data_IF_015834718320
#
_entry.id   IF_015834718320
#
_cell.length_a   1.000
_cell.length_b   1.000
_cell.length_c   1.000
_cell.angle_alpha   90.00
_cell.angle_beta   90.00
_cell.angle_gamma   90.00
#
_symmetry.space_group_name_H-M   'P 1'
#
loop_
_entity.id
_entity.type
_entity.pdbx_description
1 polymer ?
#
# COMPACT_ATOMS: atom_id res chain seq x y z
N UNK A 1 6.43 24.99 -28.13
CA UNK A 1 6.11 25.20 -26.23
C UNK A 1 7.56 25.35 -26.11
N UNK A 2 7.89 25.93 -25.16
CA UNK A 2 9.47 25.14 -24.75
C UNK A 2 9.05 24.73 -23.14
N UNK A 3 9.53 23.44 -23.30
CA UNK A 3 9.35 22.37 -21.77
C UNK A 3 10.06 23.11 -20.88
N UNK A 4 9.90 22.94 -19.85
CA UNK A 4 9.82 23.29 -18.70
C UNK A 4 11.10 22.10 -18.06
N UNK A 5 12.76 22.45 -17.39
CA UNK A 5 13.36 21.57 -17.20
C UNK A 5 13.15 21.30 -15.65
N UNK A 6 13.63 20.51 -14.72
CA UNK A 6 13.73 19.84 -14.02
C UNK A 6 13.76 20.83 -12.45
N UNK A 7 15.23 21.77 -13.39
CA UNK A 7 15.35 22.81 -12.08
C UNK A 7 14.81 24.07 -12.56
N UNK A 8 13.72 24.27 -13.08
CA UNK A 8 12.82 25.11 -12.74
C UNK A 8 11.30 24.70 -11.94
N UNK A 9 11.34 22.75 -11.53
CA UNK A 9 10.55 22.80 -10.81
C UNK A 9 10.85 22.34 -9.72
N UNK A 10 11.99 22.14 -9.66
CA UNK A 10 12.41 21.69 -8.00
C UNK A 10 11.77 22.36 -6.87
N UNK A 11 11.65 22.14 -6.14
CA UNK A 11 10.85 22.36 -4.65
C UNK A 11 9.67 23.67 -4.58
N UNK A 12 9.27 23.41 -5.41
CA UNK A 12 8.30 24.36 -5.83
C UNK A 12 6.66 23.39 -6.30
N UNK A 13 5.56 24.36 -6.00
CA UNK A 13 3.88 24.06 -5.87
C UNK A 13 3.89 24.58 -7.48
N UNK A 14 3.30 24.07 -8.16
CA UNK A 14 2.67 24.59 -9.32
C UNK A 14 1.56 24.67 -9.45
N UNK A 15 0.74 25.79 -9.35
CA UNK A 15 -0.85 25.94 -9.64
C UNK A 15 -1.30 25.79 -10.87
N UNK A 16 -2.07 25.03 -11.23
CA UNK A 16 -2.45 24.92 -12.18
C UNK A 16 -3.13 23.52 -12.59
N UNK A 17 -4.28 23.38 -14.01
CA UNK A 17 -4.78 22.45 -14.22
C UNK A 17 -3.36 21.31 -14.99
N UNK A 18 -3.91 20.08 -13.96
CA UNK A 18 -2.37 19.26 -13.60
C UNK A 18 -2.24 18.37 -14.99
N UNK A 19 -2.95 18.36 -16.15
CA UNK A 19 -2.73 18.01 -17.23
C UNK A 19 -1.81 19.04 -18.08
N UNK A 20 -2.17 19.88 -18.14
CA UNK A 20 -1.66 21.03 -18.72
C UNK A 20 -0.24 21.58 -18.26
N UNK A 21 -0.40 21.40 -17.19
CA UNK A 21 1.41 21.54 -16.53
C UNK A 21 2.16 20.11 -17.00
N UNK A 22 1.49 19.22 -16.77
CA UNK A 22 2.57 17.92 -17.39
C UNK A 22 2.88 17.89 -18.84
N UNK A 23 2.47 18.46 -19.80
CA UNK A 23 2.69 18.77 -21.35
C UNK A 23 3.15 19.70 -21.04
N UNK A 24 3.60 20.25 -20.02
CA UNK A 24 5.00 21.15 -20.32
C UNK A 24 6.22 20.88 -20.05
N UNK A 25 6.02 19.84 -19.47
CA UNK A 25 7.14 19.14 -18.84
C UNK A 25 8.34 17.89 -19.42
N UNK A 26 9.20 18.15 -19.54
CA UNK A 26 10.10 17.24 -20.02
C UNK A 26 10.00 15.78 -20.07
N UNK A 27 10.37 14.92 -21.32
CA UNK A 27 10.17 13.57 -20.85
C UNK A 27 10.82 12.85 -19.83
N UNK A 28 10.83 11.78 -19.14
CA UNK A 28 12.27 11.18 -18.40
C UNK A 28 12.61 12.24 -17.45
N UNK A 29 11.49 13.26 -17.15
CA UNK A 29 12.34 14.17 -15.65
C UNK A 29 12.16 13.71 -14.17
N UNK A 30 10.96 12.60 -14.04
CA UNK A 30 10.86 12.31 -12.65
C UNK A 30 11.23 10.68 -12.32
N UNK A 31 11.92 10.24 -11.41
CA UNK A 31 12.46 9.32 -10.47
C UNK A 31 11.32 8.61 -9.83
N UNK A 32 10.44 9.49 -9.15
CA UNK A 32 9.06 8.93 -8.58
C UNK A 32 7.77 9.83 -8.97
N UNK A 33 6.73 9.21 -8.68
CA UNK A 33 5.31 9.59 -8.82
C UNK A 33 4.28 9.19 -7.88
N UNK A 34 3.93 9.95 -6.93
CA UNK A 34 2.97 9.49 -5.63
C UNK A 34 2.39 10.01 -6.28
N UNK A 35 0.75 10.04 -6.35
CA UNK A 35 -0.76 10.34 -6.34
C UNK A 35 -1.68 9.94 -6.19
N UNK A 36 -2.77 10.12 -5.46
CA UNK A 36 -3.98 9.71 -5.07
C UNK A 36 -5.04 11.09 -5.86
N UNK A 37 -5.19 10.85 -7.23
CA UNK A 37 -5.94 11.96 -7.54
C UNK A 37 -7.45 11.92 -7.13
N UNK A 38 -8.49 12.96 -7.50
CA UNK A 38 -9.56 12.72 -7.22
C UNK A 38 -10.79 11.61 -7.75
N UNK A 39 -11.15 11.02 -6.51
CA UNK A 39 -11.93 9.62 -7.13
C UNK A 39 -13.05 10.04 -7.71
N UNK A 40 -13.87 9.10 -8.54
CA UNK A 40 -14.89 9.49 -8.94
C UNK A 40 -16.07 9.78 -7.70
N UNK A 41 -16.35 10.75 -8.15
CA UNK A 41 -17.70 11.50 -7.81
C UNK A 41 -17.81 11.13 -6.27
N UNK A 42 -16.39 11.17 -5.83
CA UNK A 42 -16.27 11.05 -4.12
C UNK A 42 -16.00 12.42 -3.87
N UNK A 43 -15.81 13.74 -3.88
CA UNK A 43 -15.30 14.98 -3.60
C UNK A 43 -15.33 15.67 -4.78
N UNK A 44 -16.21 16.72 -4.33
CA UNK A 44 -16.67 18.19 -5.01
C UNK A 44 -15.24 19.38 -4.08
N UNK A 45 -14.04 19.92 -5.09
CA UNK A 45 -12.80 20.39 -4.65
C UNK A 45 -13.30 21.66 -5.32
N UNK A 46 -14.26 22.06 -5.35
CA UNK A 46 -14.56 23.72 -5.48
C UNK A 46 -14.67 23.99 -7.19
N UNK A 47 -14.18 23.45 -7.78
CA UNK A 47 -13.41 23.65 -9.47
C UNK A 47 -14.90 23.38 -10.11
N UNK A 48 -16.60 22.79 -9.52
CA UNK A 48 -17.19 22.72 -10.49
C UNK A 48 -17.32 21.33 -11.04
N UNK A 49 -18.20 21.34 -12.37
CA UNK A 49 -17.63 20.12 -13.03
C UNK A 49 -16.91 20.08 -14.13
N UNK A 50 -15.79 20.74 -14.26
CA UNK A 50 -14.70 20.92 -14.84
C UNK A 50 -13.33 19.90 -14.78
N UNK A 51 -13.29 19.56 -12.99
CA UNK A 51 -12.45 18.34 -12.37
C UNK A 51 -12.15 17.15 -12.62
N UNK A 52 -11.49 16.96 -13.10
CA UNK A 52 -11.13 15.18 -12.88
C UNK A 52 -11.75 14.75 -11.67
N UNK A 53 -12.66 13.88 -11.57
CA UNK A 53 -13.91 12.91 -10.52
C UNK A 53 -15.20 13.58 -10.31
N UNK A 54 -15.51 14.34 -11.02
CA UNK A 54 -16.87 15.04 -11.38
C UNK A 54 -17.33 14.53 -12.90
N UNK A 55 -17.10 14.00 -13.66
CA UNK A 55 -17.63 13.21 -14.78
C UNK A 55 -18.76 12.38 -14.39
N UNK A 56 -19.37 12.40 -15.41
CA UNK A 56 -21.06 12.03 -15.20
C UNK A 56 -21.01 10.45 -15.02
N UNK A 57 -19.85 10.05 -16.11
CA UNK A 57 -19.90 8.16 -16.30
C UNK A 57 -18.48 8.16 -15.89
N UNK A 58 -18.92 6.59 -15.69
CA UNK A 58 -17.31 5.95 -15.02
C UNK A 58 -15.97 6.13 -16.28
N UNK A 59 -17.11 5.63 -17.52
CA UNK A 59 -16.25 5.55 -18.50
C UNK A 59 -15.53 7.42 -18.82
N UNK A 60 -15.86 8.53 -18.92
CA UNK A 60 -15.28 9.45 -19.24
C UNK A 60 -14.17 9.46 -18.09
N UNK A 61 -14.46 9.37 -16.58
CA UNK A 61 -13.54 9.46 -15.47
C UNK A 61 -12.28 8.56 -16.03
N UNK A 62 -12.93 7.52 -16.42
CA UNK A 62 -11.19 6.37 -16.24
C UNK A 62 -10.49 7.24 -18.09
N UNK A 63 -11.30 7.22 -19.07
CA UNK A 63 -10.86 8.36 -19.68
C UNK A 63 -9.77 9.34 -20.07
N UNK A 64 -10.30 10.26 -18.56
CA UNK A 64 -9.72 11.40 -18.48
C UNK A 64 -8.43 10.94 -17.25
N UNK A 65 -8.63 10.06 -16.25
CA UNK A 65 -7.81 9.83 -15.84
C UNK A 65 -6.25 9.39 -16.14
N UNK A 66 -6.80 8.55 -16.99
CA UNK A 66 -5.89 7.20 -17.96
C UNK A 66 -5.18 8.87 -18.72
N UNK A 67 -5.98 9.81 -19.38
CA UNK A 67 -4.60 10.99 -20.01
C UNK A 67 -3.87 11.51 -19.36
N UNK A 68 -4.42 11.94 -18.05
CA UNK A 68 -3.27 12.01 -17.03
C UNK A 68 -2.22 10.97 -16.42
N UNK A 69 -2.87 9.99 -16.68
CA UNK A 69 -1.97 9.38 -16.25
C UNK A 69 -0.86 9.11 -17.53
N UNK A 70 -1.25 8.87 -18.39
CA UNK A 70 -0.03 8.76 -19.45
C UNK A 70 0.81 9.74 -19.66
N UNK A 71 0.72 11.01 -19.60
CA UNK A 71 1.34 12.37 -19.33
C UNK A 71 2.42 11.85 -17.83
N UNK A 72 2.07 11.24 -16.83
CA UNK A 72 2.45 10.63 -15.93
C UNK A 72 3.67 9.74 -16.70
N UNK A 73 3.38 8.90 -17.28
CA UNK A 73 4.72 7.59 -17.73
C UNK A 73 5.21 8.68 -18.91
N UNK A 74 4.85 9.26 -19.71
CA UNK A 74 5.92 10.24 -20.47
C UNK A 74 6.77 11.02 -19.74
N UNK A 75 6.82 11.60 -18.85
CA UNK A 75 7.46 12.30 -17.84
C UNK A 75 8.46 11.43 -16.82
N UNK A 76 7.81 10.24 -16.36
CA UNK A 76 8.34 9.45 -15.72
C UNK A 76 9.81 8.83 -16.59
N UNK A 77 10.91 8.70 -15.52
CA UNK A 77 12.50 8.40 -16.78
C UNK A 77 12.11 6.29 -16.48
N UNK A 78 12.89 6.26 -17.21
CA UNK A 78 12.99 4.59 -17.81
C UNK A 78 13.03 3.79 -16.48
N UNK A 79 13.82 4.20 -15.14
CA UNK A 79 14.05 3.81 -14.32
C UNK A 79 12.83 3.95 -13.03
N UNK A 80 11.99 5.12 -13.50
CA UNK A 80 10.98 5.54 -12.61
C UNK A 80 9.58 4.55 -11.89
N UNK A 81 9.04 5.25 -11.39
CA UNK A 81 7.65 4.28 -10.92
C UNK A 81 7.00 5.46 -10.09
N UNK A 82 6.29 5.08 -10.50
CA UNK A 82 4.44 5.64 -10.48
C UNK A 82 3.59 4.47 -8.73
N UNK A 83 3.30 5.35 -7.96
CA UNK A 83 2.68 5.17 -7.15
C UNK A 83 1.23 5.55 -6.78
N UNK A 84 0.27 5.11 -7.62
CA UNK A 84 -0.71 5.60 -7.82
C UNK A 84 -2.09 4.97 -6.93
N UNK A 85 -2.87 5.51 -5.97
CA UNK A 85 -3.64 5.00 -4.79
C UNK A 85 -5.38 6.16 -5.55
N UNK A 86 -6.27 4.76 -5.39
CA UNK A 86 -7.73 5.41 -6.16
C UNK A 86 -8.54 4.63 -5.00
N UNK A 87 -9.77 5.53 -4.79
CA UNK A 87 -10.78 4.91 -4.31
C UNK A 87 -11.77 4.36 -4.92
N UNK A 88 -12.34 3.53 -4.10
CA UNK A 88 -13.68 2.91 -5.38
C UNK A 88 -15.14 3.64 -4.47
N UNK A 89 -15.96 3.38 -5.31
CA UNK A 89 -17.56 3.73 -5.14
C UNK A 89 -18.22 2.64 -5.39
N UNK A 90 -19.50 3.00 -4.73
CA UNK A 90 -20.95 2.11 -4.75
C UNK A 90 -21.66 3.06 -5.93
N UNK A 91 -21.79 1.85 -7.14
CA UNK A 91 -22.95 2.74 -8.32
C UNK A 91 -24.21 1.23 -7.93
N UNK A 92 -25.36 1.96 -8.17
CA UNK A 92 -26.53 1.31 -7.65
C UNK A 92 -26.79 -0.28 -6.93
N UNK A 93 -25.77 0.39 -5.71
CA UNK A 93 -25.48 -0.28 -4.75
C UNK A 93 -24.46 -1.62 -4.83
N UNK A 94 -23.59 -1.63 -6.02
CA UNK A 94 -22.60 -2.49 -6.38
C UNK A 94 -21.29 -1.97 -6.57
N UNK A 95 -20.42 -2.49 -5.84
CA UNK A 95 -18.52 -2.06 -5.46
C UNK A 95 -18.19 -2.13 -7.41
N UNK A 96 -18.07 -0.63 -7.94
CA UNK A 96 -18.02 -0.22 -8.87
C UNK A 96 -16.74 -0.87 -9.89
N UNK A 97 -15.73 -1.19 -9.02
CA UNK A 97 -14.20 -1.13 -9.07
C UNK A 97 -13.35 -0.91 -10.06
N UNK A 98 -13.49 0.64 -9.39
CA UNK A 98 -12.98 1.87 -10.66
C UNK A 98 -11.69 1.54 -10.28
N UNK A 99 -10.93 1.56 -9.36
CA UNK A 99 -9.77 1.43 -9.48
C UNK A 99 -8.77 0.21 -10.12
N UNK A 100 -9.31 -0.99 -9.87
CA UNK A 100 -9.04 -2.49 -10.85
C UNK A 100 -9.60 -2.03 -12.41
N UNK A 101 -10.60 -1.24 -12.84
CA UNK A 101 -10.55 -0.84 -13.78
C UNK A 101 -9.76 0.05 -14.62
N UNK A 102 -9.25 1.13 -14.01
CA UNK A 102 -8.11 2.11 -14.19
C UNK A 102 -6.85 1.13 -14.40
N UNK A 103 -6.23 0.56 -13.39
CA UNK A 103 -5.32 -0.74 -13.33
C UNK A 103 -5.03 -1.33 -14.85
N UNK A 104 -6.16 -2.38 -15.29
CA UNK A 104 -5.95 -2.78 -16.13
C UNK A 104 -6.20 -2.12 -17.56
N UNK A 105 -6.56 -1.49 -17.93
CA UNK A 105 -6.94 -0.52 -18.92
C UNK A 105 -4.96 0.53 -18.89
N UNK A 106 -4.82 0.67 -17.70
CA UNK A 106 -3.34 1.24 -17.59
C UNK A 106 -2.40 0.50 -18.17
N UNK A 107 -2.35 -0.79 -17.89
CA UNK A 107 -1.61 -1.85 -18.34
C UNK A 107 -1.64 -2.19 -19.61
N UNK A 108 -2.57 -1.64 -20.33
CA UNK A 108 -3.02 -1.66 -22.07
C UNK A 108 -1.73 -1.04 -22.42
N UNK A 109 -1.12 -0.12 -22.08
CA UNK A 109 0.12 0.73 -22.34
C UNK A 109 1.08 0.24 -22.25
N UNK A 110 2.19 -0.08 -23.01
CA UNK A 110 3.26 -0.66 -23.46
C UNK A 110 4.36 -0.63 -22.63
N UNK A 111 4.94 0.55 -22.67
CA UNK A 111 5.33 1.54 -22.13
C UNK A 111 5.06 1.77 -20.43
N UNK A 112 4.68 0.59 -19.80
CA UNK A 112 4.50 0.40 -18.24
C UNK A 112 3.83 -1.03 -17.98
N UNK A 113 4.38 -1.27 -16.77
CA UNK A 113 4.34 -2.70 -16.09
C UNK A 113 3.55 -2.46 -14.94
N UNK A 114 2.58 -2.67 -14.30
CA UNK A 114 2.36 -2.78 -12.96
C UNK A 114 2.72 -3.87 -12.22
N UNK A 115 3.92 -3.63 -11.07
CA UNK A 115 4.51 -4.72 -10.70
C UNK A 115 4.24 -4.89 -9.08
N UNK A 116 2.95 -3.90 -8.40
CA UNK A 116 2.91 -4.73 -7.10
C UNK A 116 0.97 -3.91 -7.33
N UNK A 117 0.20 -4.38 -6.63
CA UNK A 117 -0.82 -3.68 -5.91
C UNK A 117 -0.57 -4.00 -4.35
N UNK A 118 -0.31 -3.23 -3.53
CA UNK A 118 -0.42 -2.91 -2.46
C UNK A 118 -1.71 -2.68 -1.57
N UNK A 119 -2.43 -2.91 -0.56
CA UNK A 119 -3.67 -2.73 0.48
C UNK A 119 -3.06 -1.87 1.40
N UNK A 120 -3.93 -0.08 1.40
CA UNK A 120 -3.50 0.41 2.41
C UNK A 120 -4.86 0.26 3.18
N UNK A 121 -4.64 -0.96 4.63
CA UNK A 121 -5.47 -0.81 5.49
C UNK A 121 -5.35 0.46 6.37
N UNK A 122 -6.97 1.12 6.18
CA UNK A 122 -7.57 2.28 7.39
C UNK A 122 -7.67 1.63 9.00
N UNK A 123 -6.57 2.14 9.77
CA UNK A 123 -6.78 1.95 10.99
C UNK A 123 -8.06 2.21 11.81
N UNK A 124 -8.96 3.52 11.71
CA UNK A 124 -9.62 3.76 12.26
C UNK A 124 -10.88 4.35 11.11
N UNK A 125 -11.42 3.44 9.97
CA UNK A 125 -12.28 4.07 9.05
C UNK A 125 -13.25 4.38 9.75
N UNK A 126 -13.89 5.86 8.89
CA UNK A 126 -15.07 6.50 9.67
C UNK A 126 -16.13 5.29 9.74
N UNK A 127 -16.65 5.36 10.64
CA UNK A 127 -18.10 4.40 10.99
C UNK A 127 -19.41 4.51 10.14
N UNK A 128 -19.50 3.94 9.23
CA UNK A 128 -20.26 4.08 8.58
C UNK A 128 -21.58 2.33 8.78
N UNK A 129 -22.48 2.64 9.32
CA UNK A 129 -23.61 1.83 9.35
C UNK A 129 -23.99 1.44 8.17
N UNK A 130 -24.05 0.70 7.22
CA UNK A 130 -24.99 -0.32 6.19
C UNK A 130 -25.72 -1.37 6.78
N UNK A 131 -26.66 -1.40 6.07
CA UNK A 131 -27.17 -2.84 6.83
C UNK A 131 -27.01 -3.96 5.88
N UNK A 132 -26.63 -4.01 4.84
CA UNK A 132 -26.23 -4.56 3.53
C UNK A 132 -24.83 -4.90 2.81
N UNK A 133 -23.79 -4.54 3.28
CA UNK A 133 -22.18 -4.52 3.47
C UNK A 133 -21.54 -4.16 4.21
N UNK A 134 -20.20 -4.87 4.31
CA UNK A 134 -18.87 -3.73 5.15
C UNK A 134 -18.40 -2.86 4.77
N UNK A 135 -17.99 -2.10 6.02
CA UNK A 135 -17.64 -1.08 5.45
C UNK A 135 -15.80 -1.39 4.93
N UNK A 136 -15.79 -0.14 4.09
CA UNK A 136 -14.58 -0.63 2.84
C UNK A 136 -13.27 -0.09 3.97
N UNK A 137 -12.46 -0.55 4.42
CA UNK A 137 -11.51 -0.28 5.24
C UNK A 137 -10.27 -0.31 4.58
N UNK A 138 -10.33 -0.42 3.33
CA UNK A 138 -8.93 -0.38 2.27
C UNK A 138 -8.91 0.26 1.27
N UNK A 139 -8.14 0.43 0.80
CA UNK A 139 -7.84 1.27 -0.66
C UNK A 139 -6.26 0.52 -1.42
N UNK A 140 -6.49 0.64 -2.59
CA UNK A 140 -5.55 -0.22 -3.44
C UNK A 140 -4.56 0.83 -4.04
N UNK A 141 -3.33 0.53 -3.68
CA UNK A 141 -2.35 1.26 -3.87
C UNK A 141 -1.47 0.47 -5.47
N UNK A 142 -1.39 1.15 -6.62
CA UNK A 142 -1.00 0.46 -7.64
C UNK A 142 0.69 0.61 -8.31
N UNK A 143 1.47 0.10 -7.88
CA UNK A 143 2.71 0.62 -8.71
C UNK A 143 3.07 -0.01 -9.73
N UNK A 144 3.48 0.99 -10.64
CA UNK A 144 3.87 0.99 -12.28
C UNK A 144 5.41 0.92 -12.33
N UNK A 145 5.90 0.44 -13.20
CA UNK A 145 7.28 0.54 -13.50
C UNK A 145 7.61 0.72 -15.11
N UNK A 146 8.02 2.13 -15.47
CA UNK A 146 8.39 2.61 -17.00
C UNK A 146 9.31 1.23 -17.80
N UNK A 147 10.11 0.50 -17.41
CA UNK A 147 10.67 -0.50 -17.56
C UNK A 147 10.78 -1.38 -16.64
N UNK A 148 11.28 -2.28 -17.34
CA UNK A 148 12.01 -3.58 -16.33
C UNK A 148 13.16 -3.46 -15.59
N UNK A 149 14.00 -2.66 -15.94
CA UNK A 149 15.23 -1.86 -15.45
C UNK A 149 14.56 -0.50 -14.45
N UNK A 150 13.46 -1.32 -13.68
CA UNK A 150 13.09 0.00 -12.85
C UNK A 150 13.77 0.11 -11.53
N UNK A 151 14.12 1.41 -10.31
CA UNK A 151 15.12 1.03 -9.40
C UNK A 151 14.07 0.82 -8.52
N UNK A 152 14.43 0.06 -7.58
CA UNK A 152 13.78 -0.63 -6.16
C UNK A 152 15.21 -0.92 -5.46
N UNK A 153 15.30 -0.66 -4.31
CA UNK A 153 15.90 -0.43 -3.34
C UNK A 153 14.83 -1.67 -1.98
N UNK A 154 15.20 -2.79 -2.21
CA UNK A 154 15.10 -4.12 -1.29
C UNK A 154 15.45 -3.93 -0.03
N UNK A 155 16.67 -3.67 -0.08
CA UNK A 155 17.82 -3.11 1.28
C UNK A 155 16.96 -2.75 2.29
N UNK A 156 17.12 -1.13 1.04
CA UNK A 156 16.69 0.06 2.22
C UNK A 156 15.11 -0.33 2.41
N UNK A 157 14.31 -0.56 1.55
CA UNK A 157 12.47 -1.29 2.49
C UNK A 157 12.54 -2.09 3.57
N UNK A 158 13.68 -3.10 3.45
CA UNK A 158 13.33 -4.16 4.43
C UNK A 158 13.97 -3.65 5.99
N UNK A 159 15.12 -2.48 6.14
CA UNK A 159 15.55 -1.95 7.32
C UNK A 159 14.49 -1.47 8.30
N UNK A 160 13.34 -1.29 7.77
CA UNK A 160 12.15 -1.03 8.42
C UNK A 160 11.87 -1.70 9.53
N UNK A 161 11.76 -3.38 8.73
CA UNK A 161 12.05 -4.30 9.30
C UNK A 161 12.70 -4.89 10.65
N UNK A 162 14.45 -4.43 10.36
CA UNK A 162 14.80 -4.46 11.37
C UNK A 162 14.57 -3.79 12.65
N UNK A 163 14.47 -2.23 12.09
CA UNK A 163 13.69 -1.23 13.41
C UNK A 163 12.81 -1.62 14.20
N UNK A 164 11.80 -2.09 13.43
CA UNK A 164 11.04 -3.26 13.89
C UNK A 164 10.75 -3.96 14.98
N UNK A 165 11.90 -5.40 14.47
CA UNK A 165 12.05 -6.24 15.27
C UNK A 165 12.91 -5.80 16.32
N UNK A 166 14.00 -4.75 16.15
CA UNK A 166 15.00 -4.56 17.16
C UNK A 166 14.19 -3.84 18.51
N UNK A 167 13.08 -3.64 18.00
CA UNK A 167 11.87 -2.37 19.24
C UNK A 167 11.17 -3.96 19.32
N UNK A 168 11.08 -4.60 18.89
CA UNK A 168 10.11 -5.76 19.64
C UNK A 168 11.12 -7.08 19.74
N UNK A 169 12.60 -6.99 20.34
CA UNK A 169 13.61 -7.61 20.93
C UNK A 169 13.18 -7.08 22.26
N UNK A 170 12.76 -6.87 23.23
CA UNK A 170 12.93 -6.90 24.74
C UNK A 170 13.37 -8.14 24.49
N UNK A 171 13.86 -8.10 25.96
CA UNK A 171 14.43 -9.87 26.80
C UNK A 171 13.24 -10.28 27.00
N UNK A 172 13.64 -11.66 26.74
CA UNK A 172 12.78 -12.61 26.89
C UNK A 172 11.91 -12.33 28.38
N UNK A 173 11.13 -12.01 28.70
CA UNK A 173 10.28 -11.72 29.98
C UNK A 173 10.61 -13.01 31.08
N UNK A 174 11.08 -12.63 32.28
CA UNK A 174 11.47 -13.73 32.89
C UNK A 174 9.78 -14.67 33.78
N UNK A 175 8.58 -14.36 32.50
CA UNK A 175 7.34 -14.47 32.77
C UNK A 175 7.06 -15.43 32.12
N UNK A 176 8.11 -15.82 30.98
CA UNK A 176 7.63 -16.41 29.37
C UNK A 176 7.86 -18.04 30.04
N UNK A 177 6.57 -18.68 29.99
CA UNK A 177 6.01 -19.83 29.94
C UNK A 177 5.24 -20.06 31.24
N UNK A 178 5.73 -19.05 32.42
CA UNK A 178 4.83 -19.67 33.32
C UNK A 178 3.28 -19.91 33.29
N UNK A 179 2.80 -19.76 32.15
CA UNK A 179 1.23 -19.29 32.03
C UNK A 179 1.03 -21.50 31.16
N UNK A 180 1.76 -21.37 30.62
CA UNK A 180 2.29 -22.91 30.26
C UNK A 180 2.18 -23.76 31.13
N UNK A 181 3.30 -23.44 32.44
CA UNK A 181 3.38 -24.15 33.11
C UNK A 181 1.95 -24.66 34.38
N UNK A 182 1.39 -23.34 34.11
CA UNK A 182 -0.02 -24.25 35.21
C UNK A 182 -0.84 -24.68 34.15
N UNK A 183 -0.90 -24.53 32.69
CA UNK A 183 -1.69 -25.52 32.14
C UNK A 183 -1.67 -26.70 32.18
N UNK A 184 -0.29 -26.94 32.09
CA UNK A 184 0.33 -28.56 32.21
C UNK A 184 0.35 -29.07 33.47
N UNK A 185 0.18 -28.39 34.49
CA UNK A 185 0.23 -28.61 35.99
C UNK A 185 -1.85 -29.35 36.13
N UNK A 186 -2.54 -28.49 35.57
CA UNK A 186 -4.01 -28.35 35.48
C UNK A 186 -4.32 -29.01 34.31
N UNK A 187 -3.55 -30.24 33.55
CA UNK A 187 -4.50 -30.75 33.27
C UNK A 187 -4.79 -32.16 33.54
N UNK A 188 -5.39 -32.93 32.68
CA UNK A 188 -5.80 -34.29 32.66
C UNK A 188 -4.61 -35.36 32.33
N UNK A 189 -3.13 -34.94 32.39
CA UNK A 189 -2.00 -35.57 31.95
C UNK A 189 -1.45 -36.43 33.08
N UNK A 190 -1.11 -37.82 32.44
CA UNK A 190 -0.20 -38.49 33.61
C UNK A 190 1.39 -37.95 34.49
N UNK A 191 1.65 -38.19 35.59
CA UNK A 191 2.37 -37.19 36.04
C UNK A 191 4.04 -37.83 35.27
N UNK A 192 4.15 -38.95 34.14
CA UNK A 192 5.12 -38.89 33.51
C UNK A 192 5.15 -37.94 32.05
N UNK A 193 3.70 -37.75 31.66
CA UNK A 193 3.49 -36.75 30.56
C UNK A 193 3.73 -35.19 30.82
N UNK A 194 3.19 -34.96 31.83
CA UNK A 194 3.42 -33.38 32.43
C UNK A 194 5.19 -33.68 32.67
N UNK A 195 5.94 -34.13 33.46
CA UNK A 195 7.00 -34.46 33.57
C UNK A 195 7.78 -33.83 32.24
N UNK A 196 7.27 -35.19 31.05
CA UNK A 196 7.99 -34.81 29.68
C UNK A 196 7.46 -32.81 28.80
N UNK A 197 6.21 -32.81 29.21
CA UNK A 197 5.68 -31.36 28.69
C UNK A 197 6.67 -30.44 29.51
N UNK A 198 6.65 -30.34 30.45
CA UNK A 198 7.59 -29.15 31.32
C UNK A 198 9.37 -29.32 30.73
N UNK A 199 9.51 -30.58 30.59
CA UNK A 199 11.16 -31.00 29.93
C UNK A 199 11.73 -30.22 28.49
N UNK A 200 10.80 -30.39 27.75
CA UNK A 200 9.81 -29.73 26.78
C UNK A 200 9.67 -28.56 26.41
N UNK A 201 9.21 -27.94 27.48
CA UNK A 201 8.50 -26.01 27.37
C UNK A 201 10.34 -25.67 27.47
N UNK A 202 10.68 -26.30 28.28
CA UNK A 202 12.37 -25.60 29.53
C UNK A 202 12.79 -25.27 28.08
N UNK A 203 12.89 -26.44 27.52
CA UNK A 203 14.00 -26.25 26.32
C UNK A 203 13.46 -25.52 24.79
N UNK A 204 12.17 -25.16 24.60
CA UNK A 204 11.86 -24.20 24.18
C UNK A 204 11.90 -22.91 24.76
N UNK A 205 11.73 -22.04 26.02
CA UNK A 205 12.16 -21.15 26.37
C UNK A 205 13.56 -20.91 26.13
N UNK A 206 14.82 -22.06 26.70
CA UNK A 206 15.79 -21.66 26.67
C UNK A 206 16.62 -20.97 24.80
N UNK A 207 15.65 -22.15 24.10
CA UNK A 207 16.32 -21.58 22.39
C UNK A 207 15.50 -20.09 22.17
N UNK A 208 14.86 -19.52 23.01
CA UNK A 208 14.15 -18.32 22.58
C UNK A 208 14.99 -17.57 23.42
N UNK A 209 15.93 -17.99 24.81
CA UNK A 209 16.72 -17.15 25.56
C UNK A 209 17.78 -17.08 24.47
N UNK A 210 18.66 -17.92 24.22
CA UNK A 210 19.00 -18.26 23.21
C UNK A 210 19.37 -17.49 21.62
N UNK A 211 17.93 -17.04 21.45
CA UNK A 211 18.36 -16.41 20.07
C UNK A 211 17.94 -17.67 18.72
N UNK A 212 17.84 -18.63 19.55
CA UNK A 212 17.55 -19.64 18.07
C UNK A 212 16.32 -19.39 17.45
N UNK A 213 15.20 -19.65 18.28
CA UNK A 213 13.74 -19.37 17.57
C UNK A 213 13.47 -18.12 18.47
N UNK A 214 12.47 -17.46 17.43
CA UNK A 214 12.04 -15.74 17.96
C UNK A 214 11.05 -15.89 19.13
N UNK A 215 10.32 -16.84 19.36
CA UNK A 215 9.38 -16.93 20.29
C UNK A 215 8.46 -18.71 19.88
N UNK A 216 8.08 -19.09 21.17
CA UNK A 216 7.01 -20.26 21.35
C UNK A 216 5.73 -19.65 21.54
N UNK A 217 4.90 -20.40 20.65
CA UNK A 217 3.12 -20.57 21.18
C UNK A 217 2.98 -21.55 21.27
N UNK A 218 2.60 -22.18 22.38
CA UNK A 218 2.29 -23.34 21.95
C UNK A 218 0.72 -23.62 21.89
#
# INVERSE_FOLDING_TARGET
MKLRAISDLKNKIILGDNLSVLKQIENDTFDLIITSPPYFQQRNYGNGDLGIGNETTESEYLKNILTVFGECVRVLKKTGVIVFNLGDKYINGSLSLIPYKFAIQATQNQNIFLINQITWSKLNPTPRQDKRKLIQATEPFFIFAKSKDYYFNLDNYLQHLDSFNKSVKSKPSDKLGKKYVELIKNSDLSEEQKNNAIKALNQAILAVHNGEVEGFRM
#
